data_IF_745384890283
#
_entry.id   IF_745384890283
#
_cell.length_a   1.000
_cell.length_b   1.000
_cell.length_c   1.000
_cell.angle_alpha   90.00
_cell.angle_beta   90.00
_cell.angle_gamma   90.00
#
_symmetry.space_group_name_H-M   'P 1'
#
loop_
_entity.id
_entity.type
_entity.pdbx_description
1 polymer ?
#
# COMPACT_ATOMS: atom_id res chain seq x y z
N UNK A 1 6.77 0.68 -16.86
CA UNK A 1 6.94 0.49 -15.40
C UNK A 1 5.93 -0.51 -14.87
N UNK A 2 6.30 -1.22 -13.82
CA UNK A 2 5.45 -2.26 -13.26
C UNK A 2 5.17 -1.99 -11.79
N UNK A 3 3.94 -1.57 -11.50
CA UNK A 3 3.50 -1.44 -10.13
C UNK A 3 2.80 -2.73 -9.70
N UNK A 4 2.74 -2.95 -8.41
CA UNK A 4 2.18 -4.17 -7.87
C UNK A 4 1.29 -3.85 -6.69
N UNK A 5 0.74 -4.87 -6.07
CA UNK A 5 -0.13 -4.67 -4.91
C UNK A 5 0.72 -4.66 -3.66
N UNK A 6 0.22 -4.02 -2.61
CA UNK A 6 0.96 -3.94 -1.35
C UNK A 6 1.11 -5.33 -0.74
N UNK A 7 2.32 -5.65 -0.30
CA UNK A 7 2.58 -6.96 0.27
C UNK A 7 2.74 -6.87 1.79
N UNK A 8 3.19 -5.72 2.27
CA UNK A 8 3.40 -5.52 3.69
C UNK A 8 2.63 -4.29 4.16
N UNK A 9 2.36 -4.22 5.45
CA UNK A 9 1.61 -3.12 6.01
C UNK A 9 2.57 -2.00 6.38
N UNK A 10 2.28 -0.82 5.86
CA UNK A 10 3.19 0.29 6.04
C UNK A 10 3.76 0.77 4.73
N UNK A 11 3.44 0.06 3.66
CA UNK A 11 3.86 0.47 2.32
C UNK A 11 2.81 1.33 1.66
N UNK A 12 3.22 2.13 0.68
CA UNK A 12 2.28 3.02 0.00
C UNK A 12 2.32 2.86 -1.50
N UNK A 13 3.50 3.09 -2.11
CA UNK A 13 3.70 3.10 -3.58
C UNK A 13 3.36 1.76 -4.26
N UNK A 14 2.12 1.35 -4.08
CA UNK A 14 1.59 0.12 -4.65
C UNK A 14 0.08 0.25 -4.81
N UNK A 15 -0.54 -0.69 -5.51
CA UNK A 15 -2.00 -0.69 -5.61
C UNK A 15 -2.58 -1.30 -4.35
N UNK A 16 -3.08 -0.45 -3.49
CA UNK A 16 -3.66 -0.91 -2.24
C UNK A 16 -5.13 -1.26 -2.42
N UNK A 17 -5.93 -0.23 -2.58
CA UNK A 17 -7.35 -0.39 -2.70
C UNK A 17 -7.78 -0.53 -4.14
N UNK A 18 -8.15 -1.73 -4.48
CA UNK A 18 -8.54 -2.07 -5.84
C UNK A 18 -7.51 -1.71 -6.88
N UNK A 19 -7.51 -0.45 -7.28
CA UNK A 19 -6.58 0.04 -8.28
C UNK A 19 -5.84 1.29 -7.77
N UNK A 20 -6.19 1.73 -6.58
CA UNK A 20 -5.62 2.95 -6.02
C UNK A 20 -4.15 2.78 -5.72
N UNK A 21 -3.34 3.56 -6.43
CA UNK A 21 -1.91 3.52 -6.24
C UNK A 21 -1.54 4.52 -5.15
N UNK A 22 -1.44 4.02 -3.93
CA UNK A 22 -1.09 4.87 -2.80
C UNK A 22 0.31 5.43 -3.00
N UNK A 23 0.52 6.66 -2.53
CA UNK A 23 1.80 7.29 -2.69
C UNK A 23 2.26 7.94 -1.41
N UNK A 24 2.71 9.18 -1.49
CA UNK A 24 3.28 9.85 -0.35
C UNK A 24 2.19 10.55 0.46
N UNK A 25 2.30 10.48 1.77
CA UNK A 25 1.27 11.03 2.63
C UNK A 25 0.25 10.00 3.02
N UNK A 26 0.29 8.86 2.35
CA UNK A 26 -0.59 7.75 2.68
C UNK A 26 0.23 6.52 3.02
N UNK A 27 -0.43 5.57 3.63
CA UNK A 27 0.20 4.33 4.04
C UNK A 27 -0.82 3.20 4.03
N UNK A 28 -0.52 2.14 3.31
CA UNK A 28 -1.43 1.01 3.22
C UNK A 28 -1.14 0.01 4.33
N UNK A 29 -2.20 -0.47 4.96
CA UNK A 29 -2.07 -1.48 5.99
C UNK A 29 -2.94 -2.68 5.68
N UNK A 30 -2.29 -3.83 5.56
CA UNK A 30 -2.97 -5.08 5.30
C UNK A 30 -3.24 -5.80 6.61
N UNK A 31 -4.46 -5.71 7.09
CA UNK A 31 -4.80 -6.30 8.36
C UNK A 31 -5.34 -7.69 8.21
N UNK A 32 -6.58 -7.87 8.65
CA UNK A 32 -7.22 -9.17 8.64
C UNK A 32 -8.74 -9.01 8.54
N UNK A 33 -9.43 -10.09 8.20
CA UNK A 33 -10.87 -10.02 8.07
C UNK A 33 -11.29 -9.17 6.89
N UNK A 34 -12.14 -8.20 7.14
CA UNK A 34 -12.60 -7.29 6.11
C UNK A 34 -11.66 -6.09 6.04
N UNK A 35 -10.84 -5.94 7.06
CA UNK A 35 -9.90 -4.84 7.14
C UNK A 35 -8.52 -5.32 6.71
N UNK A 36 -8.47 -5.92 5.51
CA UNK A 36 -7.25 -6.55 5.04
C UNK A 36 -6.42 -5.64 4.14
N UNK A 37 -7.01 -4.54 3.69
CA UNK A 37 -6.34 -3.59 2.81
C UNK A 37 -6.94 -2.20 2.98
N UNK A 38 -6.16 -1.24 3.40
CA UNK A 38 -6.66 0.12 3.56
C UNK A 38 -5.56 1.16 3.37
N UNK A 39 -5.90 2.24 2.70
CA UNK A 39 -5.02 3.38 2.56
C UNK A 39 -5.28 4.36 3.70
N UNK A 40 -4.53 4.23 4.77
CA UNK A 40 -4.62 5.14 5.90
C UNK A 40 -3.67 6.31 5.69
N UNK A 41 -3.95 7.44 6.31
CA UNK A 41 -3.14 8.62 6.12
C UNK A 41 -1.99 8.65 7.13
N UNK A 42 -0.81 8.93 6.60
CA UNK A 42 0.38 9.02 7.42
C UNK A 42 1.62 9.06 6.56
N UNK A 43 2.58 8.19 6.86
CA UNK A 43 3.75 8.04 6.02
C UNK A 43 4.07 6.57 5.84
N UNK A 44 4.01 6.11 4.61
CA UNK A 44 4.32 4.73 4.34
C UNK A 44 5.76 4.52 3.94
N UNK A 45 5.98 3.57 3.06
CA UNK A 45 7.31 3.22 2.61
C UNK A 45 7.24 2.68 1.18
N UNK A 46 8.27 2.97 0.37
CA UNK A 46 8.37 2.42 -0.97
C UNK A 46 8.42 0.90 -0.95
N UNK A 47 7.44 0.27 -1.56
CA UNK A 47 7.36 -1.16 -1.63
C UNK A 47 8.20 -1.68 -2.80
N UNK A 48 9.25 -2.46 -2.51
CA UNK A 48 10.07 -3.09 -3.54
C UNK A 48 9.27 -4.07 -4.37
N UNK A 49 9.49 -4.00 -5.66
CA UNK A 49 8.72 -4.77 -6.61
C UNK A 49 9.55 -5.06 -7.84
N UNK A 50 10.49 -4.17 -8.11
CA UNK A 50 11.44 -4.35 -9.20
C UNK A 50 12.85 -4.39 -8.64
N UNK A 51 13.65 -5.34 -9.09
CA UNK A 51 15.03 -5.46 -8.62
C UNK A 51 15.88 -4.32 -9.17
#
# INVERSE_FOLDING_TARGET
>A
VVYTDCTESGQNLCLCEGSNVCGQGNKCILGRGDSKNQCVTGEGTPKPQSHNQGDFEPIPEDAYDE
#
